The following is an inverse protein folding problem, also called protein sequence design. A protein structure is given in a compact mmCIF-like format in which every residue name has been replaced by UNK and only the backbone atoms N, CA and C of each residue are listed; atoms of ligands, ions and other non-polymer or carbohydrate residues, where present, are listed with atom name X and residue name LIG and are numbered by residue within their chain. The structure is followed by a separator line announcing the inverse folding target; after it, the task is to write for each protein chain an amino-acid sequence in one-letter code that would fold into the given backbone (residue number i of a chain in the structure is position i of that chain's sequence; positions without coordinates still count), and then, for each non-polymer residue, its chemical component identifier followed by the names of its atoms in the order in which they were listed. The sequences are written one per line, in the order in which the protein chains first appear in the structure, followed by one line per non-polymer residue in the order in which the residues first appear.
data_IF_863535267973
#
_entry.id   IF_863535267973
#
_cell.length_a   1.000
_cell.length_b   1.000
_cell.length_c   1.000
_cell.angle_alpha   90.00
_cell.angle_beta   90.00
_cell.angle_gamma   90.00
#
_symmetry.space_group_name_H-M   'P 1'
#
loop_
_entity.id
_entity.type
_entity.pdbx_description
1 polymer ?
#
# COMPACT_ATOMS: atom_id res chain seq x y z
N UNK A 1 -12.07 22.15 41.61
CA UNK A 1 -11.63 21.07 40.26
C UNK A 1 -12.30 21.86 39.10
N UNK A 2 -10.87 22.01 38.11
CA UNK A 2 -10.49 22.86 37.17
C UNK A 2 -11.14 22.24 35.91
N UNK A 3 -12.07 22.34 35.53
CA UNK A 3 -12.67 21.70 33.85
C UNK A 3 -12.20 21.69 32.59
N UNK A 4 -11.09 22.91 32.11
CA UNK A 4 -9.85 23.04 31.70
C UNK A 4 -8.92 22.17 31.00
N UNK A 5 -9.04 21.09 31.88
CA UNK A 5 -7.53 20.40 31.02
C UNK A 5 -7.88 20.16 29.52
N UNK A 6 -6.85 20.46 28.48
CA UNK A 6 -6.73 20.18 27.29
C UNK A 6 -6.91 18.80 27.44
N UNK A 7 -8.49 18.75 26.23
CA UNK A 7 -8.29 17.16 26.02
C UNK A 7 -7.10 16.54 25.87
N UNK A 8 -6.50 15.71 26.02
CA UNK A 8 -5.25 15.04 25.16
C UNK A 8 -5.64 14.17 24.27
N UNK A 9 -5.96 15.24 23.00
CA UNK A 9 -6.11 14.62 21.66
C UNK A 9 -5.42 13.38 21.55
N UNK A 10 -5.85 12.17 21.25
CA UNK A 10 -4.80 11.32 21.31
C UNK A 10 -4.51 11.07 19.77
N UNK A 11 -3.40 10.86 19.96
CA UNK A 11 -2.68 10.90 18.35
C UNK A 11 -3.75 10.29 17.33
N UNK A 12 -3.97 11.14 16.52
CA UNK A 12 -4.40 9.82 15.51
C UNK A 12 -3.48 8.95 14.20
N UNK A 13 -4.33 7.22 14.80
CA UNK A 13 -2.84 6.86 14.26
C UNK A 13 -2.65 7.19 12.44
N UNK A 14 -1.59 6.91 12.13
CA UNK A 14 -1.21 7.05 10.53
C UNK A 14 -1.95 6.20 9.69
N UNK A 15 -2.61 7.21 8.95
CA UNK A 15 -3.30 5.76 7.98
C UNK A 15 -2.43 4.72 7.10
N UNK A 16 -2.95 3.65 6.89
CA UNK A 16 -1.72 2.58 6.60
C UNK A 16 -2.12 3.20 5.25
N UNK A 17 -1.05 2.76 4.65
CA UNK A 17 -0.85 3.09 2.76
C UNK A 17 -1.30 1.40 2.17
N UNK A 18 -2.46 2.05 1.46
CA UNK A 18 -3.37 1.15 0.47
C UNK A 18 -2.13 0.25 -0.48
N UNK A 19 -1.36 0.93 -1.03
CA UNK A 19 -0.47 0.32 -1.89
C UNK A 19 0.16 -0.42 -1.24
N UNK A 20 0.96 -0.54 0.02
CA UNK A 20 1.99 -1.28 0.63
C UNK A 20 1.07 -2.45 1.09
N UNK A 21 0.15 -2.35 1.70
CA UNK A 21 -1.26 -3.63 1.91
C UNK A 21 -1.01 -4.28 0.65
N UNK A 22 -1.57 -3.76 -0.72
CA UNK A 22 -2.50 -4.57 -1.81
C UNK A 22 -0.66 -5.04 -2.41
N UNK A 23 0.47 -4.50 -2.52
CA UNK A 23 1.81 -4.99 -3.16
C UNK A 23 1.76 -6.35 -1.83
N UNK A 24 2.04 -5.97 -1.16
CA UNK A 24 2.58 -7.36 0.40
C UNK A 24 1.42 -8.33 -0.21
N UNK A 25 -0.01 -8.29 -0.30
CA UNK A 25 -1.34 -9.59 -0.49
C UNK A 25 -0.73 -10.07 -1.77
N UNK A 26 -0.07 -9.42 -3.07
CA UNK A 26 0.20 -9.79 -4.15
C UNK A 26 1.04 -10.94 -4.05
N UNK A 27 2.28 -10.21 -3.40
CA UNK A 27 3.47 -11.08 -3.10
C UNK A 27 3.20 -12.26 -2.01
N UNK A 28 2.71 -12.07 -1.66
CA UNK A 28 2.25 -13.48 -1.02
C UNK A 28 1.32 -14.59 -1.78
N UNK A 29 0.22 -13.86 -2.26
CA UNK A 29 -0.45 -14.67 -2.93
C UNK A 29 0.52 -15.37 -4.08
N UNK A 30 1.50 -14.93 -5.08
CA UNK A 30 2.53 -15.35 -5.66
C UNK A 30 2.92 -16.16 -5.30
N UNK A 31 4.18 -15.59 -4.49
CA UNK A 31 4.97 -16.83 -3.69
C UNK A 31 4.04 -18.36 -3.05
N UNK A 32 3.28 -18.11 -2.28
CA UNK A 32 2.28 -18.73 -2.05
C UNK A 32 2.13 -20.16 -3.11
N UNK A 33 1.72 -19.61 -4.35
CA UNK A 33 1.52 -20.42 -5.48
C UNK A 33 2.38 -21.08 -6.16
N UNK A 34 3.58 -20.27 -6.12
CA UNK A 34 5.19 -20.70 -6.65
C UNK A 34 5.46 -21.38 -5.54
N UNK A 35 5.02 -21.93 -4.42
CA UNK A 35 6.00 -22.76 -3.33
C UNK A 35 5.78 -24.34 -3.57
N UNK A 36 4.77 -24.80 -4.30
CA UNK A 36 5.01 -26.18 -4.19
C UNK A 36 5.87 -26.57 -5.41
N UNK A 37 5.65 -25.48 -6.52
CA UNK A 37 7.00 -25.63 -7.41
C UNK A 37 8.29 -26.03 -7.40
N UNK A 38 8.55 -24.85 -6.07
CA UNK A 38 9.80 -24.87 -5.29
C UNK A 38 10.38 -25.97 -4.51
N UNK A 39 9.15 -26.14 -3.80
CA UNK A 39 9.43 -27.56 -2.73
C UNK A 39 9.71 -28.84 -3.78
N UNK A 40 8.17 -28.75 -4.58
CA UNK A 40 8.93 -30.02 -5.93
C UNK A 40 10.06 -30.29 -6.50
N UNK A 41 11.15 -28.67 -6.90
CA UNK A 41 11.45 -29.03 -7.50
C UNK A 41 12.78 -29.37 -6.93
N UNK A 42 13.01 -28.87 -5.22
CA UNK A 42 14.61 -28.92 -4.71
C UNK A 42 14.45 -30.79 -4.16
N UNK A 43 12.93 -30.73 -3.75
CA UNK A 43 13.10 -32.75 -4.06
C UNK A 43 13.46 -33.38 -4.86
N UNK A 44 13.20 -32.76 -6.32
CA UNK A 44 14.04 -33.56 -7.83
C UNK A 44 15.75 -33.24 -7.41
N UNK A 45 16.00 -32.62 -7.11
CA UNK A 45 17.48 -31.66 -6.80
C UNK A 45 18.02 -32.93 -5.56
N UNK A 46 17.40 -32.98 -4.60
CA UNK A 46 17.96 -33.95 -3.68
C UNK A 46 17.51 -35.75 -4.20
N UNK A 47 17.05 -35.74 -4.83
CA UNK A 47 16.40 -37.24 -5.21
C UNK A 47 18.09 -37.73 -6.68
N UNK A 48 18.59 -36.52 -6.89
CA UNK A 48 19.14 -36.56 -8.04
C UNK A 48 18.62 -36.75 -9.34
N UNK A 49 17.59 -36.88 -9.51
CA UNK A 49 16.65 -36.54 -11.13
C UNK A 49 17.59 -36.41 -11.86
N UNK A 50 17.66 -36.96 -12.82
CA UNK A 50 18.55 -37.06 -14.10
C UNK A 50 18.17 -34.87 -15.05
N UNK A 51 17.09 -34.66 -14.68
CA UNK A 51 16.18 -33.35 -14.95
C UNK A 51 17.07 -32.14 -14.67
N UNK A 52 17.97 -32.52 -13.42
CA UNK A 52 18.20 -31.32 -12.13
C UNK A 52 19.90 -30.99 -13.11
N UNK A 53 20.67 -32.03 -13.88
CA UNK A 53 22.20 -31.52 -14.17
C UNK A 53 22.17 -30.36 -15.33
N UNK A 54 21.34 -29.70 -15.49
CA UNK A 54 21.05 -28.20 -16.45
C UNK A 54 20.60 -27.13 -15.40
N UNK A 55 20.25 -27.55 -14.59
CA UNK A 55 20.19 -26.32 -13.03
C UNK A 55 20.95 -25.94 -12.88
N UNK A 56 21.32 -24.54 -13.69
CA UNK A 56 22.20 -23.37 -12.96
C UNK A 56 21.99 -22.67 -12.20
N UNK A 57 22.88 -22.34 -11.74
CA UNK A 57 23.39 -21.83 -9.88
C UNK A 57 21.82 -20.58 -9.91
N UNK A 58 21.79 -19.95 -11.20
CA UNK A 58 20.74 -18.87 -11.17
C UNK A 58 18.97 -19.14 -11.28
N UNK A 59 19.15 -20.42 -11.87
CA UNK A 59 17.51 -21.03 -11.78
C UNK A 59 17.47 -21.90 -11.00
N UNK A 60 18.26 -22.22 -9.94
CA UNK A 60 18.16 -22.80 -8.49
C UNK A 60 17.51 -21.55 -7.74
N UNK A 61 18.31 -20.82 -7.61
CA UNK A 61 17.88 -19.41 -6.78
C UNK A 61 16.48 -19.31 -6.75
N UNK A 62 16.54 -18.98 -8.21
CA UNK A 62 15.05 -17.97 -8.76
C UNK A 62 13.78 -18.91 -8.64
N UNK A 63 13.80 -20.56 -8.79
CA UNK A 63 12.53 -21.34 -8.50
C UNK A 63 12.63 -22.19 -7.32
N UNK A 64 13.80 -22.26 -6.52
CA UNK A 64 13.65 -23.04 -5.40
C UNK A 64 13.40 -22.22 -4.06
N UNK A 65 14.76 -20.73 -4.12
CA UNK A 65 15.23 -19.84 -3.08
C UNK A 65 14.21 -19.12 -2.81
N UNK A 66 13.86 -18.19 -3.86
CA UNK A 66 13.24 -16.93 -4.39
C UNK A 66 11.62 -17.15 -3.61
N UNK A 67 10.56 -17.85 -4.25
CA UNK A 67 9.42 -18.06 -3.43
C UNK A 67 9.14 -18.37 -2.10
N UNK A 68 9.88 -18.96 -1.08
CA UNK A 68 10.14 -19.03 0.25
C UNK A 68 10.34 -17.54 0.77
N UNK A 69 11.64 -16.79 0.52
CA UNK A 69 12.14 -15.70 0.88
C UNK A 69 11.08 -14.45 0.62
N UNK A 70 10.40 -14.55 -0.62
CA UNK A 70 9.37 -13.91 -1.26
C UNK A 70 8.17 -13.71 -0.03
N UNK A 71 7.67 -15.12 0.16
CA UNK A 71 6.12 -14.91 1.30
C UNK A 71 7.00 -14.54 2.27
N UNK A 72 8.01 -14.59 3.06
CA UNK A 72 8.26 -14.13 4.43
C UNK A 72 8.56 -12.64 4.02
N UNK A 73 9.43 -11.62 3.32
CA UNK A 73 9.25 -10.90 2.72
C UNK A 73 8.18 -10.08 2.41
N UNK A 74 6.87 -10.55 2.33
CA UNK A 74 5.47 -10.19 2.00
C UNK A 74 5.07 -10.18 3.54
N UNK A 75 4.76 -11.18 3.95
CA UNK A 75 4.58 -11.32 5.42
C UNK A 75 4.87 -9.78 6.34
N UNK A 76 6.49 -9.66 5.93
CA UNK A 76 7.12 -8.89 7.03
C UNK A 76 7.10 -7.49 6.74
N UNK A 77 6.93 -7.34 4.70
CA UNK A 77 5.86 -6.11 4.48
C UNK A 77 4.52 -5.89 5.08
N UNK A 78 3.51 -6.75 4.94
CA UNK A 78 2.41 -6.93 5.41
C UNK A 78 2.08 -5.86 7.12
N UNK A 79 3.02 -6.30 7.74
CA UNK A 79 3.57 -6.10 9.42
C UNK A 79 4.36 -4.67 9.53
N UNK A 80 4.85 -4.50 8.24
CA UNK A 80 5.30 -3.00 7.87
C UNK A 80 6.70 -3.14 8.75
N UNK A 81 7.58 -4.21 9.02
CA UNK A 81 8.98 -4.68 9.22
C UNK A 81 9.98 -4.32 8.44
N UNK A 82 10.84 -3.33 8.53
CA UNK A 82 11.80 -2.96 7.87
C UNK A 82 12.37 -3.91 7.24
N UNK A 83 13.08 -4.93 7.64
CA UNK A 83 13.38 -6.12 6.86
C UNK A 83 12.74 -6.71 6.34
N UNK A 84 10.77 -7.01 6.22
CA UNK A 84 10.46 -7.13 5.07
C UNK A 84 10.18 -6.35 3.65
N UNK A 85 10.22 -4.93 3.88
CA UNK A 85 10.28 -3.95 3.16
C UNK A 85 11.89 -4.27 2.36
N UNK A 86 13.15 -4.16 2.90
CA UNK A 86 14.24 -4.49 2.55
C UNK A 86 14.07 -6.02 1.30
N UNK A 87 13.91 -6.83 1.72
CA UNK A 87 13.56 -8.18 1.38
C UNK A 87 12.71 -8.09 0.03
N UNK A 88 11.75 -7.54 -0.02
CA UNK A 88 10.79 -7.39 -1.12
C UNK A 88 11.70 -5.96 -2.10
N UNK A 89 12.53 -5.04 -1.95
CA UNK A 89 13.49 -4.37 -2.56
C UNK A 89 14.47 -5.66 -3.18
N UNK A 90 15.26 -6.35 -2.91
CA UNK A 90 16.61 -6.86 -2.81
C UNK A 90 15.53 -7.84 -4.03
N UNK A 91 14.76 -8.31 -3.65
CA UNK A 91 14.16 -9.40 -4.42
C UNK A 91 13.58 -9.13 -5.64
N UNK A 92 13.19 -7.77 -5.92
CA UNK A 92 12.58 -6.46 -7.28
C UNK A 92 13.71 -6.54 -8.24
N UNK A 93 15.10 -5.77 -7.45
CA UNK A 93 15.97 -5.39 -8.24
C UNK A 93 16.81 -6.75 -8.55
N UNK A 94 17.27 -7.76 -7.81
CA UNK A 94 17.47 -9.01 -8.47
C UNK A 94 16.77 -9.90 -10.06
N UNK A 95 15.26 -9.74 -9.39
CA UNK A 95 14.64 -9.72 -10.75
C UNK A 95 14.99 -8.96 -12.18
N UNK A 96 15.02 -7.76 -11.74
CA UNK A 96 15.47 -6.81 -12.54
C UNK A 96 16.27 -7.14 -13.73
N UNK A 97 17.90 -7.28 -12.40
CA UNK A 97 19.01 -7.65 -13.20
C UNK A 97 19.36 -8.69 -14.12
N UNK A 98 18.55 -10.10 -13.18
CA UNK A 98 18.41 -11.73 -13.69
C UNK A 98 18.01 -11.51 -15.22
N UNK A 99 16.40 -10.49 -15.49
CA UNK A 99 15.92 -10.49 -16.89
C UNK A 99 16.59 -9.42 -17.35
N UNK A 100 17.25 -8.29 -17.19
CA UNK A 100 18.20 -7.49 -17.74
C UNK A 100 19.11 -8.68 -18.43
N UNK A 101 19.99 -9.54 -17.61
CA UNK A 101 21.22 -10.26 -17.94
C UNK A 101 20.59 -11.77 -19.31
N UNK A 102 19.30 -11.97 -18.78
CA UNK A 102 18.58 -12.91 -20.18
C UNK A 102 18.34 -12.09 -21.08
N UNK A 103 18.10 -10.81 -21.34
CA UNK A 103 17.88 -9.86 -22.25
C UNK A 103 19.63 -9.56 -23.15
N UNK A 104 20.62 -9.55 -22.25
CA UNK A 104 21.42 -9.10 -22.75
C UNK A 104 22.21 -10.45 -23.28
N UNK A 105 22.27 -11.83 -22.47
CA UNK A 105 23.09 -12.97 -22.63
C UNK A 105 22.33 -14.07 -24.08
N UNK A 106 21.25 -13.74 -24.13
CA UNK A 106 20.82 -14.74 -24.99
C UNK A 106 20.53 -14.12 -26.54
N UNK A 107 21.97 -14.59 -27.36
CA UNK A 107 21.88 -14.62 -28.78
C UNK A 107 20.93 -15.47 -29.32
N UNK A 108 19.99 -14.95 -30.20
CA UNK A 108 19.12 -16.47 -30.78
C UNK A 108 20.34 -16.93 -31.39
N UNK A 109 20.31 -18.02 -31.30
CA UNK A 109 20.65 -19.00 -31.39
C UNK A 109 19.86 -20.31 -32.26
N UNK A 110 20.17 -20.08 -33.39
CA UNK A 110 19.52 -21.20 -34.32
C UNK A 110 20.05 -22.73 -33.81
N UNK A 111 19.51 -23.28 -33.49
CA UNK A 111 19.44 -25.21 -32.83
C UNK A 111 18.99 -25.79 -33.92
N UNK A 112 20.25 -26.48 -34.63
CA UNK A 112 20.14 -27.53 -36.26
C UNK A 112 19.77 -28.30 -35.71
N UNK A 113 18.52 -29.22 -35.15
CA UNK A 113 18.73 -30.65 -34.89
C UNK A 113 18.66 -31.49 -36.01
N UNK A 114 19.03 -32.74 -36.43
CA UNK A 114 18.47 -34.00 -36.98
C UNK A 114 17.96 -34.04 -36.22
N UNK A 115 16.64 -34.95 -37.09
CA UNK A 115 15.84 -35.65 -36.78
C UNK A 115 16.85 -36.90 -36.83
N UNK A 116 15.76 -38.58 -36.29
CA UNK A 116 16.49 -39.92 -36.27
C UNK A 116 16.54 -39.93 -37.57
N UNK A 117 15.56 -39.45 -38.47
CA UNK A 117 15.49 -39.86 -40.03
C UNK A 117 16.28 -39.23 -40.97
N UNK A 118 17.62 -38.57 -39.75
CA UNK A 118 18.27 -37.51 -41.08
C UNK A 118 18.19 -36.43 -42.05
N UNK A 119 16.57 -35.90 -41.14
CA UNK A 119 16.12 -34.86 -42.14
C UNK A 119 16.38 -33.31 -40.56
N UNK A 120 17.34 -32.51 -41.20
CA UNK A 120 17.00 -31.62 -40.24
C UNK A 120 16.37 -30.71 -40.17
N UNK A 121 15.95 -30.38 -39.39
CA UNK A 121 15.32 -29.83 -38.42
C UNK A 121 15.65 -28.28 -38.22
N UNK A 122 15.32 -27.05 -38.41
CA UNK A 122 15.87 -25.71 -37.70
C UNK A 122 15.09 -25.35 -37.08
N UNK A 123 14.90 -26.30 -35.87
CA UNK A 123 13.96 -25.50 -34.89
C UNK A 123 14.75 -23.53 -34.74
N UNK A 124 13.53 -22.91 -34.92
CA UNK A 124 13.65 -21.48 -35.59
C UNK A 124 13.77 -21.35 -33.52
N UNK A 125 15.17 -20.64 -33.13
CA UNK A 125 14.92 -20.09 -31.73
C UNK A 125 13.62 -19.15 -31.78
N UNK A 126 12.60 -19.85 -30.26
CA UNK A 126 11.82 -18.96 -29.55
C UNK A 126 12.26 -17.69 -29.87
N UNK A 127 11.68 -16.36 -29.85
CA UNK A 127 11.86 -15.28 -30.29
C UNK A 127 12.58 -14.57 -29.40
N UNK A 128 13.58 -13.62 -29.49
CA UNK A 128 13.40 -12.66 -27.63
C UNK A 128 12.17 -12.94 -26.48
N UNK A 129 12.56 -13.26 -25.61
CA UNK A 129 11.32 -13.48 -24.84
C UNK A 129 10.46 -12.15 -23.99
N UNK A 130 9.39 -11.62 -25.15
CA UNK A 130 8.64 -10.82 -25.00
C UNK A 130 7.97 -10.23 -23.68
N UNK A 131 8.56 -11.10 -23.22
CA UNK A 131 8.26 -10.93 -21.96
C UNK A 131 8.92 -10.14 -20.74
N UNK A 132 9.90 -10.43 -21.06
CA UNK A 132 11.64 -9.93 -20.35
C UNK A 132 11.12 -8.14 -19.72
N UNK A 133 10.84 -7.42 -20.90
CA UNK A 133 10.62 -5.95 -21.85
C UNK A 133 9.74 -5.98 -20.20
N UNK A 134 8.58 -5.83 -20.35
CA UNK A 134 6.97 -5.57 -19.12
C UNK A 134 7.36 -5.60 -18.24
N UNK A 135 8.18 -7.38 -17.85
CA UNK A 135 8.30 -7.20 -16.46
C UNK A 135 9.33 -6.46 -15.69
N UNK A 136 10.37 -6.23 -16.13
CA UNK A 136 11.61 -5.17 -16.06
C UNK A 136 10.96 -3.70 -15.76
N UNK A 137 10.23 -3.01 -16.76
CA UNK A 137 9.20 -2.39 -16.80
C UNK A 137 8.37 -1.89 -15.39
N UNK A 138 7.60 -3.03 -15.34
CA UNK A 138 7.01 -3.25 -13.86
C UNK A 138 7.39 -3.57 -12.69
N UNK A 139 8.36 -4.05 -12.61
CA UNK A 139 9.46 -4.32 -11.47
C UNK A 139 10.04 -2.95 -10.79
N UNK A 140 10.56 -2.22 -11.94
CA UNK A 140 11.32 -0.63 -11.77
C UNK A 140 10.46 0.09 -11.10
N UNK A 141 9.24 0.21 -12.12
CA UNK A 141 7.95 1.53 -11.41
C UNK A 141 7.64 0.61 -9.99
N UNK A 142 7.39 -0.49 -9.45
CA UNK A 142 7.26 -1.01 -8.12
C UNK A 142 7.92 -0.48 -6.94
N UNK A 143 9.70 -0.74 -7.81
CA UNK A 143 10.65 -0.55 -7.04
C UNK A 143 10.93 0.68 -6.34
N UNK A 144 10.22 2.04 -7.60
CA UNK A 144 10.52 3.22 -7.39
C UNK A 144 9.95 3.50 -6.79
N UNK A 145 8.47 3.29 -6.63
CA UNK A 145 7.49 3.43 -5.77
C UNK A 145 8.18 3.10 -4.09
N UNK A 146 8.29 1.75 -3.88
CA UNK A 146 8.88 1.54 -2.74
C UNK A 146 9.75 2.26 -2.18
N UNK A 147 10.94 3.23 -2.77
CA UNK A 147 11.73 3.87 -2.53
C UNK A 147 11.45 5.27 -2.05
N UNK A 148 9.97 5.39 -2.43
CA UNK A 148 9.48 6.63 -2.04
C UNK A 148 9.43 7.21 -0.79
N UNK A 149 9.79 8.55 -0.56
CA UNK A 149 9.65 8.98 0.98
C UNK A 149 8.28 8.16 2.14
N UNK A 150 7.12 8.20 1.37
CA UNK A 150 6.11 8.13 2.11
C UNK A 150 6.31 7.00 2.49
N UNK A 151 6.62 5.85 1.83
CA UNK A 151 6.40 4.35 1.76
C UNK A 151 7.80 4.41 2.74
N UNK A 152 9.16 4.75 2.68
CA UNK A 152 10.17 4.70 3.90
C UNK A 152 9.60 4.95 4.98
N UNK A 153 9.08 6.13 5.23
CA UNK A 153 8.65 7.06 6.35
C UNK A 153 7.42 5.99 6.87
N UNK A 154 6.72 4.97 6.30
CA UNK A 154 5.71 4.49 6.88
C UNK A 154 6.71 2.61 7.37
N UNK A 155 7.51 1.95 7.01
CA UNK A 155 7.76 0.87 6.96
C UNK A 155 9.13 1.63 8.38
N UNK A 156 9.89 2.58 7.98
CA UNK A 156 11.09 2.90 9.43
C UNK A 156 10.51 3.08 11.31
N UNK A 157 9.14 2.98 11.23
CA UNK A 157 8.83 3.43 12.53
C UNK A 157 8.63 2.32 13.34
N UNK A 158 8.16 1.18 12.97
CA UNK A 158 8.30 0.37 13.65
C UNK A 158 9.45 -1.11 14.23
N UNK A 159 10.23 -0.63 14.14
CA UNK A 159 11.73 -0.61 14.51
C UNK A 159 12.08 0.16 15.76
N UNK A 160 11.87 1.24 15.98
CA UNK A 160 12.47 2.12 17.29
C UNK A 160 11.31 1.84 18.19
N UNK A 161 10.00 1.61 18.48
CA UNK A 161 9.18 1.49 19.36
C UNK A 161 9.53 0.59 20.56
N UNK A 162 9.95 -1.06 19.62
CA UNK A 162 9.65 -1.79 20.62
C UNK A 162 11.30 -2.14 21.39
N UNK A 163 11.62 -1.43 20.97
CA UNK A 163 13.01 -1.26 21.98
C UNK A 163 13.27 -0.36 22.80
N UNK A 164 12.21 0.75 23.28
CA UNK A 164 12.75 1.85 23.80
C UNK A 164 11.67 1.41 25.23
N UNK A 165 11.64 0.37 25.58
CA UNK A 165 11.36 0.09 26.30
C UNK A 165 11.86 -0.24 27.98
N UNK A 166 13.06 0.26 27.69
CA UNK A 166 14.16 -0.64 28.54
C UNK A 166 15.12 1.02 29.08
N UNK A 167 14.59 1.72 30.22
CA UNK A 167 15.69 2.69 31.02
C UNK A 167 15.13 4.37 30.59
N UNK A 168 14.08 4.67 30.88
CA UNK A 168 14.35 6.03 31.46
C UNK A 168 15.18 6.26 32.10
N UNK A 169 16.59 6.23 31.90
CA UNK A 169 17.94 7.32 32.79
C UNK A 169 17.03 8.92 32.43
N UNK A 170 16.20 9.23 33.22
CA UNK A 170 16.38 11.01 33.35
C UNK A 170 17.14 11.31 33.79
N UNK A 171 18.25 11.97 32.65
CA UNK A 171 19.61 12.87 33.10
C UNK A 171 19.10 14.36 32.82
N UNK A 172 18.39 14.65 33.78
CA UNK A 172 18.19 16.24 33.53
C UNK A 172 19.58 17.13 33.23
N UNK A 173 20.14 17.39 31.94
CA UNK A 173 21.03 18.36 32.22
C UNK A 173 20.26 19.43 31.65
N UNK A 174 20.71 20.85 31.94
CA UNK A 174 20.37 22.21 31.93
C UNK A 174 21.15 22.79 30.69
N UNK A 175 20.79 23.80 29.76
CA UNK A 175 20.99 25.05 29.51
C UNK A 175 21.74 24.60 27.73
N UNK A 176 21.16 25.95 26.86
CA UNK A 176 21.69 26.09 25.61
C UNK A 176 20.88 26.22 24.67
N UNK A 177 20.08 27.01 24.08
CA UNK A 177 19.37 26.76 22.82
C UNK A 177 20.94 26.96 21.35
N UNK A 178 19.61 26.37 20.37
CA UNK A 178 19.85 26.92 19.40
C UNK A 178 18.57 26.45 18.22
N UNK A 179 18.01 27.54 17.84
CA UNK A 179 16.94 27.41 16.78
C UNK A 179 17.09 26.86 15.29
N UNK A 180 16.56 25.99 15.27
CA UNK A 180 16.77 25.15 14.04
C UNK A 180 16.13 26.08 12.62
N UNK A 181 17.05 26.56 11.88
CA UNK A 181 16.23 27.63 10.54
C UNK A 181 15.72 26.33 9.61
N UNK A 182 14.65 26.98 9.89
CA UNK A 182 13.25 26.51 8.78
C UNK A 182 13.42 27.01 7.41
N UNK A 183 13.32 26.25 6.34
CA UNK A 183 13.71 26.72 4.81
C UNK A 183 12.87 27.67 4.69
N UNK A 184 13.02 29.18 4.03
CA UNK A 184 12.97 30.02 4.00
C UNK A 184 12.38 30.01 1.87
N UNK A 185 11.12 29.92 1.94
CA UNK A 185 11.10 30.52 0.36
C UNK A 185 11.32 31.09 -0.17
N UNK A 186 11.44 31.89 -1.85
CA UNK A 186 11.94 33.08 -1.85
C UNK A 186 11.23 34.26 -1.86
N UNK A 187 11.58 35.58 -0.67
CA UNK A 187 10.84 36.55 -0.94
C UNK A 187 10.41 37.24 -1.50
N UNK A 188 9.19 37.24 -2.35
CA UNK A 188 8.40 38.63 -2.97
C UNK A 188 9.13 39.90 -2.23
N UNK A 189 9.84 40.40 -2.41
CA UNK A 189 10.18 41.72 -1.74
C UNK A 189 9.16 42.84 -1.63
N UNK A 190 8.37 42.78 -1.64
CA UNK A 190 7.01 43.54 -2.09
C UNK A 190 5.86 43.93 -0.51
N UNK A 191 5.80 42.32 0.20
CA UNK A 191 4.69 42.08 0.56
C UNK A 191 5.07 42.00 2.34
N UNK A 192 4.79 42.57 3.00
CA UNK A 192 5.12 42.88 4.65
C UNK A 192 4.33 41.47 5.34
N UNK A 193 3.68 40.59 4.65
CA UNK A 193 3.04 39.73 5.04
C UNK A 193 2.68 38.26 4.48
N UNK A 194 2.66 37.34 4.59
CA UNK A 194 2.89 36.02 3.74
C UNK A 194 2.25 35.15 4.36
N UNK A 195 1.53 33.96 3.46
CA UNK A 195 0.45 32.45 4.26
C UNK A 195 1.33 31.71 3.96
N UNK A 196 0.76 30.44 4.66
CA UNK A 196 1.49 29.40 4.60
C UNK A 196 0.66 27.76 4.92
N UNK A 197 1.47 26.59 4.78
CA UNK A 197 0.85 25.52 5.29
C UNK A 197 2.24 24.86 6.55
N UNK A 198 1.72 24.49 7.61
CA UNK A 198 2.52 23.70 8.66
C UNK A 198 1.85 22.60 8.37
N UNK A 199 2.61 21.29 7.21
CA UNK A 199 2.20 20.01 7.41
C UNK A 199 0.75 19.66 6.76
N UNK A 200 -0.14 19.23 7.25
CA UNK A 200 -1.22 18.56 6.32
C UNK A 200 -2.43 18.96 6.43
N UNK A 201 -2.97 19.79 7.87
CA UNK A 201 -4.10 20.29 8.15
C UNK A 201 -4.22 21.45 9.20
N UNK A 202 -2.38 22.33 9.17
CA UNK A 202 -2.70 23.31 9.43
C UNK A 202 -2.18 24.61 8.90
N UNK A 203 -2.86 25.81 8.72
CA UNK A 203 -2.40 27.09 8.23
C UNK A 203 -1.56 28.15 8.89
N UNK A 204 -0.84 29.24 8.77
CA UNK A 204 -0.53 30.25 9.04
C UNK A 204 -0.18 31.67 7.97
N UNK A 205 -1.02 32.65 9.43
CA UNK A 205 -0.49 34.07 8.55
C UNK A 205 0.83 34.36 9.25
N UNK A 206 1.68 34.70 8.59
CA UNK A 206 2.84 35.67 9.29
C UNK A 206 2.96 37.09 8.67
N UNK A 207 3.37 38.32 9.61
CA UNK A 207 3.58 39.18 9.34
C UNK A 207 4.64 40.17 10.09
N UNK A 208 4.77 41.06 9.33
CA UNK A 208 6.47 41.73 9.77
C UNK A 208 6.01 42.75 10.45
N UNK A 209 6.20 42.72 11.47
CA UNK A 209 6.47 43.64 12.88
C UNK A 209 7.20 44.79 12.91
N UNK A 210 7.65 45.84 13.59
CA UNK A 210 9.25 46.18 13.89
C UNK A 210 9.94 45.45 14.50
N UNK A 211 9.47 44.84 15.28
CA UNK A 211 10.27 43.48 16.68
C UNK A 211 10.48 42.21 15.83
N UNK A 212 10.41 41.99 14.32
CA UNK A 212 10.25 40.82 13.54
C UNK A 212 9.22 40.21 13.05
N UNK A 213 9.17 39.03 12.55
CA UNK A 213 8.20 38.02 12.05
C UNK A 213 7.15 37.37 12.67
N UNK A 214 5.83 38.16 13.20
CA UNK A 214 4.86 37.18 13.58
C UNK A 214 3.46 36.76 13.40
N UNK A 215 3.22 35.84 13.81
CA UNK A 215 2.37 34.07 13.44
C UNK A 215 1.58 34.04 14.11
N UNK A 216 0.68 33.77 13.39
CA UNK A 216 -1.07 33.68 13.30
C UNK A 216 -1.52 32.26 13.15
N UNK A 217 -1.54 31.12 13.63
CA UNK A 217 -1.63 29.86 13.54
C UNK A 217 -2.92 29.61 13.24
N UNK A 218 -3.68 28.72 12.64
CA UNK A 218 -5.14 28.74 11.93
C UNK A 218 -5.09 27.61 11.61
N UNK A 219 -6.69 27.12 12.10
CA UNK A 219 -6.94 25.76 11.72
C UNK A 219 -7.69 25.28 10.65
N UNK A 220 -7.19 24.47 10.13
CA UNK A 220 -7.90 23.68 8.62
C UNK A 220 -8.26 22.57 8.19
N UNK A 221 -8.63 21.80 7.37
CA UNK A 221 -8.88 20.32 7.29
C UNK A 221 -8.69 19.53 5.56
N UNK A 222 -7.94 19.03 5.50
CA UNK A 222 -7.98 18.29 3.67
C UNK A 222 -9.18 17.82 3.69
N UNK A 223 -9.92 18.29 2.74
CA UNK A 223 -11.35 17.65 2.19
C UNK A 223 -10.97 17.04 0.82
N UNK A 224 -11.65 15.44 0.75
CA UNK A 224 -11.55 14.97 -0.23
C UNK A 224 -12.74 14.78 -1.32
N UNK A 225 -13.22 16.45 -1.46
CA UNK A 225 -14.20 16.97 -2.53
C UNK A 225 -13.89 18.22 -3.30
N UNK A 226 -14.31 18.58 -3.94
CA UNK A 226 -14.21 19.16 -5.23
C UNK A 226 -12.71 20.70 -4.40
N UNK A 227 -13.14 21.34 -2.82
CA UNK A 227 -11.98 21.75 -2.27
C UNK A 227 -11.29 20.80 -2.06
N UNK A 228 -10.02 21.30 -1.72
CA UNK A 228 -8.82 20.29 -1.41
C UNK A 228 -9.09 20.61 0.54
N UNK A 229 -9.11 21.89 0.51
CA UNK A 229 -8.80 22.32 1.93
C UNK A 229 -10.13 23.14 2.60
N UNK A 230 -10.69 22.90 3.81
CA UNK A 230 -11.49 23.89 3.95
C UNK A 230 -10.49 24.64 5.51
N UNK A 231 -10.86 26.15 5.65
CA UNK A 231 -9.47 27.33 6.56
C UNK A 231 -11.25 27.08 7.69
N UNK A 232 -10.93 27.04 8.71
CA UNK A 232 -11.52 27.59 9.98
C UNK A 232 -10.97 28.76 10.60
N UNK A 233 -11.89 29.69 10.40
CA UNK A 233 -11.53 31.03 11.26
C UNK A 233 -12.05 31.00 12.32
N UNK A 234 -11.82 31.62 13.87
CA UNK A 234 -11.65 31.56 14.68
C UNK A 234 -13.16 33.02 14.59
N UNK A 235 -14.19 32.77 15.48
CA UNK A 235 -15.73 33.10 15.72
C UNK A 235 -14.87 34.37 16.43
N UNK A 236 -15.81 35.71 16.01
CA UNK A 236 -15.21 37.15 17.00
C UNK A 236 -15.13 36.86 18.20
N UNK A 237 -15.94 35.74 18.81
CA UNK A 237 -15.42 36.24 20.54
C UNK A 237 -13.73 35.26 20.52
N UNK A 238 -13.95 34.39 19.92
CA UNK A 238 -12.69 33.63 19.64
C UNK A 238 -11.15 34.19 19.49
N UNK A 239 -11.61 35.11 18.36
CA UNK A 239 -10.67 35.68 17.56
C UNK A 239 -10.02 36.80 18.56
N UNK A 240 -10.52 37.31 19.77
CA UNK A 240 -9.93 38.18 21.09
C UNK A 240 -8.99 37.03 21.47
N UNK A 241 -9.21 36.36 21.92
CA UNK A 241 -7.37 35.43 22.50
C UNK A 241 -6.01 35.40 21.81
N UNK A 242 -6.58 35.89 20.02
CA UNK A 242 -5.23 35.83 19.46
C UNK A 242 -4.27 37.01 20.20
N UNK A 243 -2.98 36.84 19.68
CA UNK A 243 -2.49 38.31 19.81
C UNK A 243 -2.69 39.51 19.47
N UNK A 244 -2.25 40.36 20.31
CA UNK A 244 -2.99 41.92 20.03
C UNK A 244 -2.79 42.44 19.07
N UNK A 245 -1.79 41.77 17.91
CA UNK A 245 -1.68 42.70 16.93
C UNK A 245 -2.42 42.67 15.89
N UNK A 246 -3.50 41.05 16.31
CA UNK A 246 -4.31 40.80 15.15
C UNK A 246 -6.03 40.82 15.33
N UNK A 247 -5.78 41.25 16.64
CA UNK A 247 -7.48 41.33 17.58
C UNK A 247 -8.45 42.55 16.60
N UNK A 248 -7.84 43.17 16.23
CA UNK A 248 -8.60 44.65 15.79
C UNK A 248 -8.73 44.86 14.14
N UNK A 249 -7.70 43.70 13.74
CA UNK A 249 -7.93 43.11 12.30
C UNK A 249 -7.95 42.18 11.64
N UNK A 250 -9.05 41.62 12.29
CA UNK A 250 -9.66 40.25 11.34
C UNK A 250 -10.00 40.50 10.45
N UNK A 251 -10.92 41.29 9.69
CA UNK A 251 -11.17 41.29 8.48
C UNK A 251 -10.25 40.94 7.52
N UNK A 252 -9.25 42.12 7.75
CA UNK A 252 -8.66 42.51 6.66
C UNK A 252 -7.04 41.29 6.60
N UNK A 253 -7.21 40.87 8.04
CA UNK A 253 -6.87 39.56 7.70
C UNK A 253 -7.54 38.42 7.14
N UNK A 254 -8.45 37.63 7.28
CA UNK A 254 -8.87 37.07 6.86
C UNK A 254 -9.22 37.68 4.94
N UNK A 255 -9.16 38.68 4.35
CA UNK A 255 -9.27 39.29 3.43
C UNK A 255 -7.69 38.96 2.72
N UNK A 256 -6.77 38.53 3.20
CA UNK A 256 -5.34 38.68 2.89
C UNK A 256 -4.97 37.16 2.50
N UNK A 257 -6.12 36.49 3.83
CA UNK A 257 -5.50 34.55 3.42
C UNK A 257 -6.34 34.45 2.49
N UNK A 258 -8.03 34.97 1.98
CA UNK A 258 -8.41 34.47 0.82
C UNK A 258 -8.04 34.70 -0.14
N UNK A 259 -7.20 36.05 -0.79
CA UNK A 259 -6.98 36.26 -1.80
C UNK A 259 -5.53 35.77 -1.79
N UNK A 260 -4.76 34.73 -1.52
CA UNK A 260 -4.18 33.64 -1.35
C UNK A 260 -4.58 32.39 -1.78
N UNK A 261 -5.54 31.56 -1.13
CA UNK A 261 -6.17 30.56 -0.98
C UNK A 261 -7.22 30.96 -1.48
N UNK A 262 -7.36 30.70 -2.51
CA UNK A 262 -8.89 30.77 -3.62
C UNK A 262 -9.44 29.99 -3.84
N UNK A 263 -10.77 30.18 -3.80
CA UNK A 263 -11.54 29.22 -4.68
C UNK A 263 -11.19 28.65 -6.10
N UNK A 264 -11.79 27.57 -6.20
CA UNK A 264 -12.16 26.37 -6.04
C UNK A 264 -11.45 25.68 -5.16
N UNK A 265 -10.50 25.65 -4.76
CA UNK A 265 -9.64 24.69 -3.99
C UNK A 265 -9.60 25.05 -2.58
N UNK A 266 -10.62 25.94 -2.07
CA UNK A 266 -9.81 26.39 -0.56
C UNK A 266 -11.64 26.42 -0.29
N UNK A 267 -12.10 26.10 0.78
CA UNK A 267 -13.58 26.57 1.92
C UNK A 267 -13.39 26.68 2.67
N UNK A 268 -14.10 27.92 2.89
CA UNK A 268 -13.94 28.94 4.69
C UNK A 268 -15.35 28.69 5.56
N UNK A 269 -14.92 28.57 6.44
CA UNK A 269 -16.17 28.95 7.93
C UNK A 269 -15.04 29.33 8.55
N UNK A 270 -16.58 30.19 9.73
CA UNK A 270 -16.46 30.96 10.55
C UNK A 270 -16.11 32.31 9.96
N UNK A 271 -16.39 32.31 8.93
CA UNK A 271 -16.76 33.74 8.94
C UNK A 271 -18.49 34.04 9.15
N UNK A 272 -18.59 34.43 9.68
CA UNK A 272 -19.55 34.55 10.57
C UNK A 272 -21.16 34.32 9.70
N UNK A 273 -21.57 32.95 9.71
CA UNK A 273 -22.68 32.90 8.91
C UNK A 273 -24.00 33.13 9.49
N UNK A 274 -24.13 34.63 9.66
CA UNK A 274 -24.62 35.51 9.46
C UNK A 274 -24.97 35.65 8.01
N UNK A 275 -25.64 35.30 7.21
CA UNK A 275 -26.08 35.08 6.07
C UNK A 275 -26.31 36.73 5.22
N UNK A 276 -25.52 37.67 5.36
CA UNK A 276 -25.57 38.63 4.40
C UNK A 276 -25.13 38.84 3.14
N UNK A 277 -25.56 37.29 2.74
CA UNK A 277 -26.08 37.58 1.09
C UNK A 277 -26.58 39.07 1.11
N UNK A 278 -26.22 40.15 0.40
CA UNK A 278 -26.59 41.76 0.16
C UNK A 278 -28.08 41.34 -0.21
N UNK A 279 -29.04 41.51 0.79
CA UNK A 279 -31.03 41.41 0.48
C UNK A 279 -30.81 42.03 1.75
N UNK A 280 -32.10 42.95 2.14
CA UNK A 280 -32.47 43.45 3.47
C UNK A 280 -33.75 42.82 3.65
N UNK A 281 -33.90 43.13 5.39
CA UNK A 281 -35.45 42.99 6.03
C UNK A 281 -35.04 43.27 7.33
N UNK A 282 -35.23 43.48 8.58
CA UNK A 282 -35.45 43.89 9.99
C UNK A 282 -36.75 42.63 10.42
N UNK A 283 -36.08 41.98 11.64
CA UNK A 283 -36.46 41.76 12.73
C UNK A 283 -36.56 40.74 13.85
N UNK A 284 -36.60 41.46 15.10
CA UNK A 284 -36.66 40.80 16.33
C UNK A 284 -35.67 39.40 16.52
N UNK A 285 -34.98 39.42 18.06
CA UNK A 285 -34.13 38.60 18.74
C UNK A 285 -34.64 37.04 18.80
N UNK A 286 -34.42 36.05 18.63
CA UNK A 286 -35.21 34.92 18.98
C UNK A 286 -33.76 34.06 19.94
N UNK A 287 -34.17 33.63 20.91
CA UNK A 287 -33.39 32.69 21.87
C UNK A 287 -32.92 31.46 21.31
N UNK A 288 -31.36 31.82 21.92
CA UNK A 288 -30.33 30.27 20.82
C UNK A 288 -30.34 29.34 21.65
N UNK A 289 -31.20 27.88 21.28
CA UNK A 289 -30.66 27.02 21.77
C UNK A 289 -28.99 26.46 22.03
N UNK A 290 -29.41 25.82 23.30
CA UNK A 290 -27.44 24.82 22.80
C UNK A 290 -27.73 24.36 21.63
N UNK A 291 -26.65 23.65 21.01
CA UNK A 291 -26.11 22.93 20.05
C UNK A 291 -26.00 20.91 20.99
N UNK A 292 -27.34 20.37 20.22
CA UNK A 292 -27.46 19.18 20.58
C UNK A 292 -26.46 18.62 20.25
N UNK A 293 -25.96 17.63 20.59
CA UNK A 293 -24.85 16.51 20.63
C UNK A 293 -25.19 16.15 19.28
N UNK A 294 -24.48 15.80 18.27
CA UNK A 294 -24.57 15.69 16.57
C UNK A 294 -24.77 13.84 16.78
N UNK A 295 -25.78 13.25 16.54
CA UNK A 295 -26.20 11.69 16.03
C UNK A 295 -25.09 11.32 15.45
N UNK A 296 -24.39 10.54 16.14
CA UNK A 296 -22.86 9.57 15.48
C UNK A 296 -23.51 8.33 14.19
N UNK A 297 -23.57 9.00 13.15
CA UNK A 297 -24.11 8.94 11.80
C UNK A 297 -24.05 6.58 12.39
N UNK A 298 -25.51 6.03 12.05
CA UNK A 298 -25.67 4.67 12.19
C UNK A 298 -24.55 4.31 11.37
N UNK A 299 -23.55 3.41 11.88
CA UNK A 299 -22.68 3.05 10.80
C UNK A 299 -23.08 2.44 9.92
N UNK A 300 -22.24 2.47 8.58
CA UNK A 300 -23.41 2.18 7.48
C UNK A 300 -23.69 0.52 7.40
N UNK A 301 -25.25 0.52 6.76
CA UNK A 301 -25.21 -1.07 7.32
C UNK A 301 -24.70 -1.64 5.76
N UNK A 302 -24.39 -2.52 5.78
CA UNK A 302 -23.94 -3.42 4.74
C UNK A 302 -25.09 -3.97 4.26
N UNK A 303 -25.00 -3.32 2.65
CA UNK A 303 -26.53 -3.71 1.91
C UNK A 303 -27.04 -5.56 2.03
N UNK A 304 -27.89 -5.74 2.07
CA UNK A 304 -28.01 -7.41 2.00
C UNK A 304 -27.64 -7.78 0.64
N UNK A 305 -27.34 -7.19 -0.19
CA UNK A 305 -26.78 -7.37 -1.54
C UNK A 305 -25.84 -7.79 -1.47
N UNK A 306 -24.73 -7.12 -1.02
CA UNK A 306 -23.06 -7.36 -0.35
C UNK A 306 -22.69 -8.14 0.75
N UNK A 307 -23.61 -8.57 1.35
CA UNK A 307 -23.82 -9.80 2.06
C UNK A 307 -23.81 -11.43 1.02
N UNK A 308 -24.85 -11.51 0.07
CA UNK A 308 -25.27 -12.24 -0.45
C UNK A 308 -24.31 -12.13 -1.81
N UNK A 309 -23.54 -11.37 -1.88
CA UNK A 309 -22.37 -11.38 -2.85
C UNK A 309 -21.38 -12.20 -2.06
N UNK A 310 -21.10 -11.88 -1.03
CA UNK A 310 -19.72 -12.89 -0.57
C UNK A 310 -20.14 -13.57 0.07
N UNK A 311 -21.19 -14.41 0.63
CA UNK A 311 -21.58 -15.70 0.78
C UNK A 311 -21.10 -16.60 -0.77
N UNK A 312 -22.08 -15.58 -1.72
CA UNK A 312 -21.80 -16.77 -2.96
C UNK A 312 -20.21 -17.04 -3.49
N UNK A 313 -19.30 -15.60 -3.16
CA UNK A 313 -17.63 -16.34 -3.46
C UNK A 313 -17.33 -16.75 -2.55
N UNK A 314 -17.73 -17.17 -1.19
CA UNK A 314 -16.91 -18.45 -0.45
C UNK A 314 -17.61 -19.60 -0.72
N UNK A 315 -18.80 -19.53 -1.06
CA UNK A 315 -19.10 -20.86 -1.59
C UNK A 315 -18.40 -21.15 -3.04
N UNK A 316 -18.46 -20.43 -3.72
CA UNK A 316 -17.21 -20.74 -5.10
C UNK A 316 -15.73 -21.25 -4.76
N UNK A 317 -15.21 -20.39 -3.86
CA UNK A 317 -14.10 -20.87 -3.37
C UNK A 317 -13.85 -22.03 -2.50
N UNK A 318 -14.82 -22.34 -1.96
CA UNK A 318 -14.82 -23.88 -0.88
C UNK A 318 -15.40 -24.70 -1.94
N UNK A 319 -15.79 -24.38 -3.35
CA UNK A 319 -16.19 -25.64 -4.18
C UNK A 319 -15.18 -25.72 -4.66
N UNK A 320 -13.84 -24.68 -4.89
CA UNK A 320 -13.50 -25.20 -5.77
C UNK A 320 -12.02 -25.42 -5.47
N UNK A 321 -11.93 -25.94 -3.55
CA UNK A 321 -11.03 -26.21 -2.93
C UNK A 321 -11.44 -27.79 -2.82
N UNK A 322 -12.66 -28.09 -2.33
CA UNK A 322 -13.11 -29.54 -2.70
C UNK A 322 -13.18 -29.88 -3.96
N UNK A 323 -13.05 -29.59 -5.23
CA UNK A 323 -13.10 -30.17 -6.32
C UNK A 323 -11.40 -30.53 -6.71
N UNK A 324 -10.70 -29.61 -6.64
CA UNK A 324 -9.72 -29.81 -6.81
C UNK A 324 -8.54 -30.28 -5.62
N UNK A 325 -9.27 -30.69 -4.37
CA UNK A 325 -8.62 -31.59 -3.49
C UNK A 325 -9.53 -32.96 -3.76
N UNK A 326 -10.27 -33.40 -4.17
CA UNK A 326 -10.52 -34.58 -4.89
C UNK A 326 -9.71 -34.32 -6.31
N UNK A 327 -9.55 -34.04 -7.10
CA UNK A 327 -8.27 -34.52 -7.95
C UNK A 327 -7.38 -34.85 -7.59
N UNK A 328 -6.57 -34.02 -6.92
CA UNK A 328 -5.52 -34.18 -6.15
C UNK A 328 -5.72 -35.81 -5.38
N UNK A 329 -6.37 -36.57 -4.74
CA UNK A 329 -6.29 -37.66 -4.43
C UNK A 329 -6.68 -38.50 -4.98
N UNK A 330 -7.94 -38.44 -6.28
CA UNK A 330 -7.73 -39.45 -7.40
C UNK A 330 -6.77 -39.53 -7.94
N UNK A 331 -5.78 -38.25 -8.32
CA UNK A 331 -4.43 -38.55 -9.19
C UNK A 331 -3.51 -39.36 -8.50
N UNK A 332 -3.70 -39.33 -7.51
CA UNK A 332 -2.87 -40.10 -5.92
C UNK A 332 -3.23 -41.21 -6.22
N UNK A 333 -4.33 -41.92 -6.35
CA UNK A 333 -4.85 -42.76 -6.00
C UNK A 333 -4.72 -43.63 -7.22
N UNK A 334 -4.76 -43.19 -8.55
CA UNK A 334 -4.95 -44.09 -9.89
C UNK A 334 -3.56 -43.76 -10.44
N UNK A 335 -2.55 -43.12 -10.12
CA UNK A 335 -1.30 -42.81 -10.51
C UNK A 335 -1.36 -42.12 -11.53
N UNK A 336 -2.35 -41.49 -11.98
CA UNK A 336 -2.67 -40.89 -13.44
C UNK A 336 -3.60 -39.59 -13.12
N UNK A 337 -3.26 -38.06 -13.55
CA UNK A 337 -3.68 -37.08 -13.48
C UNK A 337 -3.86 -36.19 -14.71
N UNK A 338 -4.55 -35.25 -14.98
CA UNK A 338 -4.56 -34.40 -16.27
C UNK A 338 -3.50 -33.33 -16.04
N UNK A 339 -2.80 -32.40 -17.04
CA UNK A 339 -1.90 -31.06 -17.05
C UNK A 339 -3.60 -29.79 -17.31
N UNK A 340 -3.24 -29.17 -16.12
CA UNK A 340 -4.25 -27.85 -16.61
C UNK A 340 -3.81 -27.08 -17.34
N UNK A 341 -3.62 -27.46 -18.83
CA UNK A 341 -3.29 -26.43 -19.84
C UNK A 341 -4.84 -26.69 -20.57
N UNK A 342 -5.07 -25.18 -21.18
CA UNK A 342 -5.97 -25.09 -22.21
C UNK A 342 -6.01 -25.13 -23.27
N UNK A 343 -5.02 -25.50 -23.88
CA UNK A 343 -4.36 -26.33 -24.88
C UNK A 343 -4.88 -27.36 -25.34
N UNK A 344 -5.93 -27.93 -26.31
CA UNK A 344 -6.69 -29.70 -26.27
C UNK A 344 -5.55 -30.57 -26.32
N UNK A 345 -4.41 -30.24 -27.40
CA UNK A 345 -3.18 -30.88 -27.93
C UNK A 345 -2.59 -31.26 -26.47
N UNK A 346 -2.50 -30.23 -25.22
CA UNK A 346 -1.86 -30.60 -23.54
C UNK A 346 -3.02 -31.19 -22.97
N UNK A 347 -3.96 -31.62 -23.27
CA UNK A 347 -5.00 -32.37 -22.18
C UNK A 347 -4.76 -33.84 -22.51
N UNK A 348 -4.32 -34.53 -22.47
CA UNK A 348 -3.71 -35.72 -22.11
C UNK A 348 -3.37 -36.15 -20.74
N UNK A 349 -3.94 -37.66 -20.17
CA UNK A 349 -3.42 -38.22 -18.98
C UNK A 349 -1.84 -38.25 -19.25
N UNK A 350 -1.71 -38.00 -17.89
CA UNK A 350 -0.15 -38.06 -17.42
C UNK A 350 -0.02 -38.76 -16.08
N UNK A 351 0.82 -40.05 -16.59
CA UNK A 351 1.11 -40.83 -15.96
C UNK A 351 2.41 -40.59 -14.92
N UNK A 352 2.21 -41.01 -13.71
CA UNK A 352 3.25 -41.03 -12.96
C UNK A 352 4.49 -41.70 -13.03
N UNK A 353 3.94 -43.01 -14.00
CA UNK A 353 4.80 -44.07 -14.49
C UNK A 353 5.44 -43.52 -15.75
N UNK A 354 5.21 -43.11 -16.35
CA UNK A 354 5.86 -42.39 -17.77
C UNK A 354 5.94 -40.86 -17.52
N UNK A 355 5.76 -40.09 -16.86
CA UNK A 355 6.14 -38.76 -16.80
C UNK A 355 6.04 -38.34 -15.29
N UNK A 356 6.92 -38.99 -14.64
CA UNK A 356 6.76 -38.44 -12.90
C UNK A 356 6.95 -37.01 -12.68
N UNK A 357 7.90 -36.08 -13.46
CA UNK A 357 8.08 -34.50 -13.46
C UNK A 357 6.59 -34.44 -13.34
N UNK A 358 6.01 -35.02 -14.74
CA UNK A 358 4.83 -33.41 -15.34
C UNK A 358 3.79 -34.12 -14.41
N UNK A 359 3.57 -35.46 -14.13
CA UNK A 359 2.67 -35.75 -13.01
C UNK A 359 2.68 -35.20 -12.12
N UNK A 360 3.78 -34.92 -11.05
CA UNK A 360 3.98 -33.76 -9.60
C UNK A 360 3.95 -32.63 -9.59
N UNK A 361 4.22 -32.20 -11.01
CA UNK A 361 3.64 -30.66 -11.07
C UNK A 361 2.55 -30.54 -11.00
N UNK A 362 1.61 -31.06 -11.74
CA UNK A 362 0.32 -31.26 -12.13
C UNK A 362 -0.17 -31.64 -10.92
N UNK A 363 -0.26 -32.12 -9.73
CA UNK A 363 -0.65 -32.43 -8.34
C UNK A 363 -0.04 -31.54 -7.71
N UNK A 364 0.93 -30.64 -7.38
CA UNK A 364 1.29 -29.58 -7.45
C UNK A 364 0.36 -28.07 -7.09
N UNK A 365 0.32 -27.97 -8.69
CA UNK A 365 -0.83 -27.19 -8.86
C UNK A 365 -2.22 -26.83 -8.57
N UNK A 366 -2.62 -28.47 -8.33
CA UNK A 366 -3.85 -28.49 -8.06
C UNK A 366 -4.00 -28.22 -6.18
N UNK A 367 -2.67 -28.94 -5.55
CA UNK A 367 -2.82 -28.61 -4.38
C UNK A 367 -3.05 -27.17 -3.98
N UNK A 368 -1.75 -26.09 -4.65
CA UNK A 368 -1.47 -25.03 -4.48
C UNK A 368 -2.87 -24.35 -4.43
N UNK A 369 -3.15 -24.79 -6.08
CA UNK A 369 -4.52 -24.24 -5.47
C UNK A 369 -6.04 -24.26 -5.01
N UNK A 370 -6.21 -25.23 -4.35
CA UNK A 370 -7.22 -25.69 -3.39
C UNK A 370 -6.47 -25.30 -2.66
N UNK A 371 -5.20 -25.02 -1.49
CA UNK A 371 -4.83 -25.03 -0.32
C UNK A 371 -5.73 -22.68 -0.52
N UNK A 372 -4.86 -22.49 -1.28
CA UNK A 372 -5.23 -21.00 -1.61
C UNK A 372 -6.23 -20.80 -1.46
N UNK A 373 -7.13 -21.14 -2.41
CA UNK A 373 -8.90 -20.99 -2.43
C UNK A 373 -9.61 -21.12 -0.85
N UNK A 374 -9.00 -22.03 -0.26
CA UNK A 374 -9.81 -23.17 1.16
C UNK A 374 -8.77 -21.74 1.90
N UNK A 375 -7.87 -21.33 2.28
CA UNK A 375 -7.18 -20.01 2.81
C UNK A 375 -8.04 -18.64 2.66
N UNK A 376 -8.59 -18.30 1.29
CA UNK A 376 -9.23 -17.12 1.11
C UNK A 376 -10.20 -17.63 1.72
N UNK A 377 -11.09 -18.27 1.37
CA UNK A 377 -12.67 -19.10 1.82
C UNK A 377 -12.37 -19.11 4.08
N UNK A 378 -11.56 -19.27 3.96
CA UNK A 378 -11.72 -19.19 5.87
C UNK A 378 -11.35 -17.82 6.31
N UNK A 379 -10.37 -16.81 5.42
CA UNK A 379 -10.12 -15.33 5.76
C UNK A 379 -11.16 -15.12 5.81
N UNK A 380 -12.23 -15.04 4.74
CA UNK A 380 -13.65 -14.09 4.38
C UNK A 380 -14.66 -14.61 5.31
N UNK A 381 -14.68 -15.60 6.13
CA UNK A 381 -15.57 -16.23 6.72
C UNK A 381 -15.35 -15.54 7.96
N UNK A 382 -14.08 -15.58 8.42
CA UNK A 382 -13.09 -15.02 9.57
C UNK A 382 -13.75 -13.48 10.00
N UNK A 383 -13.79 -12.77 8.76
CA UNK A 383 -14.11 -11.45 8.55
C UNK A 383 -15.39 -10.90 8.67
N UNK A 384 -15.91 -11.60 8.29
CA UNK A 384 -17.52 -12.21 8.61
C UNK A 384 -17.95 -12.05 10.05
N UNK A 385 -17.50 -13.20 10.53
CA UNK A 385 -17.79 -13.62 11.67
C UNK A 385 -17.42 -12.58 12.70
N UNK A 386 -16.33 -11.20 12.35
CA UNK A 386 -16.17 -10.27 13.73
C UNK A 386 -16.55 -9.15 13.07
N UNK A 387 -17.57 -8.81 12.26
CA UNK A 387 -18.79 -7.64 12.21
C UNK A 387 -19.82 -8.80 13.16
#
# INVERSE_FOLDING_TARGET
MNPDHPLCRTPSRPERSAFVTGLAWLVIALSTLALPVSGMTLLMVLARSHGTASADAAGFFTVVVAPPLALLAGVGLLRRRTWGWAGVLVLLAGLIVHQALELGTRRPTDTITLSPDGVQTTVLASGSNHHSMPIIVVSALVLAKLLSRSVRAECGRTGNAAGAGGGVTSVVAPGGEAPRQEHRPPTDGARDWRVGHQGRDRMYYEERQPDGWQRLDLDGEMLMGPAHHVIYFASPARWLAYPEWARHRRGEIIARIQSEFRPPDYEYYGEGSDGTAVSAVSAAPAVVPLPRPMPVGPASRVSMKQWAALILVMAILCGITVGLGWFVKRGLETGTTHFPSKHSSQQRPVSRAEEPATFWLAIGVYSALAAGSGGLALWGLRQVLRR
#
